data_IF_637468120758
#
_entry.id   IF_637468120758
#
_cell.length_a   1.000
_cell.length_b   1.000
_cell.length_c   1.000
_cell.angle_alpha   90.00
_cell.angle_beta   90.00
_cell.angle_gamma   90.00
#
_symmetry.space_group_name_H-M   'P 1'
#
loop_
_entity.id
_entity.type
_entity.pdbx_description
1 polymer ?
#
# COMPACT_ATOMS: atom_id res chain seq x y z
N UNK A 1 24.41 21.73 0.03
CA UNK A 1 22.91 20.93 0.41
C UNK A 1 22.57 21.23 1.49
N UNK A 2 21.00 22.08 1.65
CA UNK A 2 20.21 21.93 3.12
C UNK A 2 20.17 20.41 3.61
N UNK A 3 20.82 19.98 4.16
CA UNK A 3 19.91 18.43 5.09
C UNK A 3 18.00 18.71 5.44
N UNK A 4 17.50 17.67 4.37
CA UNK A 4 16.00 17.85 3.99
C UNK A 4 16.18 17.60 5.71
N UNK A 5 15.07 17.79 6.38
CA UNK A 5 14.90 17.80 7.49
C UNK A 5 13.65 16.64 7.73
N UNK A 6 14.00 15.66 7.93
CA UNK A 6 13.50 13.94 7.62
C UNK A 6 12.21 13.93 8.90
N UNK A 7 11.23 14.72 8.27
CA UNK A 7 9.66 14.27 8.88
C UNK A 7 9.68 12.59 9.00
N UNK A 8 9.73 12.81 10.43
CA UNK A 8 10.01 11.05 10.79
C UNK A 8 7.84 10.77 11.78
N UNK A 9 7.82 9.46 11.23
CA UNK A 9 6.57 8.99 11.83
C UNK A 9 6.83 9.34 13.34
N UNK A 10 6.42 10.14 13.69
CA UNK A 10 6.05 10.46 15.48
C UNK A 10 4.49 9.72 16.04
N UNK A 11 5.18 8.69 17.07
CA UNK A 11 3.80 7.88 17.74
C UNK A 11 3.75 8.62 19.08
N UNK A 12 2.62 8.88 18.83
CA UNK A 12 1.67 9.72 20.02
C UNK A 12 0.67 8.51 20.48
N UNK A 13 1.21 7.76 21.91
CA UNK A 13 0.49 7.16 22.60
C UNK A 13 -0.02 7.56 23.91
N UNK A 14 0.17 9.07 24.61
CA UNK A 14 -0.26 9.80 25.81
C UNK A 14 -1.52 9.47 25.58
N UNK A 15 -2.47 9.58 24.94
CA UNK A 15 -4.46 9.52 25.14
C UNK A 15 -4.49 8.30 25.73
N UNK A 16 -3.75 6.64 25.41
CA UNK A 16 -3.70 5.68 26.06
C UNK A 16 -3.73 5.78 27.31
N UNK A 17 -2.88 6.54 28.02
CA UNK A 17 -1.76 6.41 29.39
C UNK A 17 -2.88 7.02 30.16
N UNK A 18 -2.77 6.02 31.64
CA UNK A 18 -3.96 6.49 32.59
C UNK A 18 -3.16 7.81 33.59
N UNK A 19 -2.41 8.79 32.94
CA UNK A 19 -2.04 9.86 33.29
C UNK A 19 -3.51 10.50 32.57
N UNK A 20 -3.74 10.30 31.30
CA UNK A 20 -4.67 10.69 30.45
C UNK A 20 -6.14 10.80 30.40
N UNK A 21 -6.63 9.05 30.85
CA UNK A 21 -7.68 8.87 30.69
C UNK A 21 -8.08 8.18 32.04
N UNK A 22 -7.29 8.31 33.30
CA UNK A 22 -8.06 7.76 34.23
C UNK A 22 -7.74 6.28 34.78
N UNK A 23 -8.25 5.49 35.53
CA UNK A 23 -7.93 3.87 35.78
C UNK A 23 -8.53 3.21 34.84
N UNK A 24 -8.44 3.77 33.53
CA UNK A 24 -8.96 2.22 32.03
C UNK A 24 -7.38 2.69 31.69
N UNK A 25 -6.91 3.44 31.40
CA UNK A 25 -5.37 3.55 30.70
C UNK A 25 -4.46 2.64 31.23
N UNK A 26 -3.45 2.93 30.43
CA UNK A 26 -2.37 1.78 30.57
C UNK A 26 -1.29 3.11 31.50
N UNK A 27 -1.15 1.98 32.61
CA UNK A 27 0.38 2.76 32.87
C UNK A 27 1.43 2.47 33.18
N UNK A 28 2.51 3.07 33.16
CA UNK A 28 4.24 2.96 32.51
C UNK A 28 4.42 1.50 33.37
N UNK A 29 3.77 1.11 34.49
CA UNK A 29 4.29 0.04 35.05
C UNK A 29 3.78 -1.36 34.14
N UNK A 30 2.26 -1.04 33.90
CA UNK A 30 2.10 -2.13 32.66
C UNK A 30 2.83 -2.44 31.67
N UNK A 31 3.41 -1.68 31.04
CA UNK A 31 4.22 -1.64 29.97
C UNK A 31 5.86 -2.20 30.39
N UNK A 32 5.95 -1.75 31.84
CA UNK A 32 7.33 -2.41 32.36
C UNK A 32 6.98 -3.95 32.57
N UNK A 33 6.10 -4.50 33.12
CA UNK A 33 5.35 -5.84 33.02
C UNK A 33 5.75 -6.77 32.04
N UNK A 34 5.18 -6.29 30.63
CA UNK A 34 5.50 -6.80 29.77
C UNK A 34 6.78 -6.40 28.89
N UNK A 35 7.46 -5.65 29.28
CA UNK A 35 8.60 -5.34 28.48
C UNK A 35 9.70 -6.88 28.40
N UNK A 36 9.96 -7.78 29.30
CA UNK A 36 10.69 -8.99 29.21
C UNK A 36 9.60 -9.95 27.82
N UNK A 37 8.61 -10.01 27.32
CA UNK A 37 7.47 -10.28 26.24
C UNK A 37 8.34 -9.42 25.06
N UNK A 38 7.62 -8.31 25.20
CA UNK A 38 8.08 -7.26 24.72
C UNK A 38 10.26 -7.36 23.53
N UNK A 39 10.97 -7.43 24.11
CA UNK A 39 12.18 -8.32 23.80
C UNK A 39 12.11 -8.99 23.13
N UNK A 40 11.45 -10.38 23.72
CA UNK A 40 11.28 -11.77 23.59
C UNK A 40 11.25 -11.74 21.59
N UNK A 41 10.01 -11.10 21.79
CA UNK A 41 9.11 -11.08 20.61
C UNK A 41 9.92 -10.15 19.50
N UNK A 42 10.27 -9.02 19.65
CA UNK A 42 11.70 -8.46 18.83
C UNK A 42 12.25 -9.07 18.27
N UNK A 43 13.05 -9.73 18.75
CA UNK A 43 14.34 -10.64 19.29
C UNK A 43 13.54 -11.98 18.08
N UNK A 44 12.24 -12.93 18.01
CA UNK A 44 11.90 -13.16 17.15
C UNK A 44 12.10 -12.50 15.97
N UNK A 45 10.97 -11.61 15.66
CA UNK A 45 10.84 -10.76 14.17
C UNK A 45 11.98 -10.46 13.64
N UNK A 46 13.49 -10.36 14.32
CA UNK A 46 14.65 -9.76 13.72
C UNK A 46 15.20 -11.29 13.43
N UNK A 47 15.21 -12.41 14.23
CA UNK A 47 15.77 -13.48 13.66
C UNK A 47 15.06 -14.21 12.24
N UNK A 48 13.30 -14.10 12.34
CA UNK A 48 12.69 -14.44 11.10
C UNK A 48 12.79 -13.39 9.99
N UNK A 49 13.22 -12.33 9.98
CA UNK A 49 14.11 -11.04 9.16
C UNK A 49 15.76 -11.49 8.63
N UNK A 50 16.16 -11.83 9.59
CA UNK A 50 17.48 -12.31 9.26
C UNK A 50 17.69 -13.54 8.31
N UNK A 51 16.68 -14.73 8.94
CA UNK A 51 16.47 -16.07 8.41
C UNK A 51 15.92 -15.95 7.28
N UNK A 52 15.66 -14.73 5.98
CA UNK A 52 14.66 -15.02 5.13
C UNK A 52 13.14 -15.13 5.35
N UNK A 53 12.80 -15.31 6.06
CA UNK A 53 11.16 -16.28 6.63
C UNK A 53 10.37 -14.74 6.13
N UNK A 54 10.81 -13.60 6.39
CA UNK A 54 10.23 -11.84 6.41
C UNK A 54 10.41 -11.38 4.89
N UNK A 55 10.44 -12.04 3.84
CA UNK A 55 10.62 -11.67 3.02
C UNK A 55 10.54 -10.55 2.49
N UNK A 56 9.25 -9.72 2.88
CA UNK A 56 8.55 -8.65 2.75
C UNK A 56 9.13 -7.19 3.64
N UNK A 57 10.14 -7.19 4.66
CA UNK A 57 11.17 -6.52 5.13
C UNK A 57 12.01 -6.18 4.76
N UNK A 58 12.68 -6.85 3.27
CA UNK A 58 13.46 -6.36 2.27
C UNK A 58 13.16 -5.47 1.36
N UNK A 59 12.16 -5.23 1.50
CA UNK A 59 11.40 -4.85 0.04
C UNK A 59 11.94 -3.22 -0.45
N UNK A 60 11.91 -2.89 0.55
CA UNK A 60 12.29 -1.04 0.71
C UNK A 60 14.12 -1.23 0.15
N UNK A 61 15.09 -2.58 0.40
CA UNK A 61 16.10 -2.23 -0.39
C UNK A 61 16.42 -3.33 -1.19
N UNK A 62 15.30 -3.53 -2.12
CA UNK A 62 15.73 -4.15 -3.19
C UNK A 62 15.37 -3.51 -4.66
N UNK A 63 16.10 -2.52 -4.65
CA UNK A 63 16.49 -1.73 -5.75
C UNK A 63 16.86 -2.79 -7.21
N UNK A 64 17.09 -3.65 -7.31
CA UNK A 64 16.92 -4.25 -8.78
C UNK A 64 15.49 -4.27 -8.96
N UNK A 65 14.98 -4.96 -8.48
CA UNK A 65 13.56 -5.00 -8.75
C UNK A 65 12.48 -3.46 -9.26
N UNK A 66 12.72 -2.67 -7.76
CA UNK A 66 12.06 -1.45 -8.28
C UNK A 66 12.38 -0.86 -9.54
N UNK A 67 13.26 -1.15 -10.11
CA UNK A 67 14.53 -0.48 -11.33
C UNK A 67 13.18 -1.45 -12.55
N UNK A 68 12.98 -2.39 -12.45
CA UNK A 68 12.45 -3.33 -13.37
C UNK A 68 11.02 -3.10 -13.27
N UNK A 69 10.54 -2.43 -12.49
CA UNK A 69 8.46 -2.06 -12.24
C UNK A 69 9.14 -0.42 -12.56
N UNK A 70 10.09 -0.26 -12.33
CA UNK A 70 9.92 1.56 -13.44
C UNK A 70 9.83 1.46 -14.41
N UNK A 71 10.48 0.61 -14.90
CA UNK A 71 10.95 0.08 -16.52
C UNK A 71 9.49 0.12 -16.97
N UNK A 72 8.96 -0.90 -16.36
CA UNK A 72 7.58 -1.73 -16.54
C UNK A 72 6.69 -0.36 -16.78
N UNK A 73 6.17 0.16 -15.53
CA UNK A 73 5.39 0.93 -15.98
C UNK A 73 5.95 2.86 -16.97
N UNK A 74 7.32 2.83 -17.48
CA UNK A 74 7.21 3.88 -18.29
C UNK A 74 7.47 2.89 -19.57
N UNK A 75 6.86 1.87 -19.63
CA UNK A 75 6.84 1.41 -21.15
C UNK A 75 5.42 1.28 -21.05
N UNK A 76 4.26 1.21 -20.44
CA UNK A 76 3.04 1.30 -20.44
C UNK A 76 2.36 2.92 -20.34
N UNK A 77 2.88 3.86 -19.31
CA UNK A 77 2.19 4.60 -18.98
C UNK A 77 1.88 5.57 -19.86
N UNK A 78 2.80 6.04 -21.21
CA UNK A 78 2.21 6.52 -22.18
C UNK A 78 1.71 6.15 -23.66
N UNK A 79 0.68 4.66 -23.58
CA UNK A 79 0.56 3.49 -24.35
C UNK A 79 -1.57 3.53 -24.11
N UNK A 80 -1.52 4.14 -22.62
CA UNK A 80 -3.45 3.65 -22.14
C UNK A 80 -3.44 4.74 -21.56
N UNK A 81 -4.95 4.99 -21.18
CA UNK A 81 -5.45 5.90 -20.62
C UNK A 81 -5.87 5.45 -19.59
N UNK A 82 -5.89 4.17 -19.55
CA UNK A 82 -6.46 3.63 -18.23
C UNK A 82 -5.94 2.27 -17.79
N UNK A 83 -5.64 2.02 -16.74
CA UNK A 83 -4.76 1.28 -16.08
C UNK A 83 -5.59 0.49 -15.07
N UNK A 84 -6.13 -1.08 -15.06
CA UNK A 84 -6.85 -1.56 -14.15
C UNK A 84 -6.46 -2.75 -13.40
N UNK A 85 -6.77 -2.95 -12.30
CA UNK A 85 -5.96 -3.30 -11.47
C UNK A 85 -7.23 -4.70 -11.00
N UNK A 86 -6.96 -5.95 -11.34
CA UNK A 86 -8.06 -7.00 -11.20
C UNK A 86 -7.50 -7.99 -10.14
N UNK A 87 -8.08 -8.22 -8.73
CA UNK A 87 -7.34 -8.81 -7.81
C UNK A 87 -8.33 -7.93 -6.51
N UNK A 88 -8.23 -9.19 -5.85
CA UNK A 88 -9.07 -8.80 -4.32
C UNK A 88 -7.77 -8.86 -3.23
N UNK A 89 -8.14 -8.35 -1.86
CA UNK A 89 -7.64 -8.34 -0.90
C UNK A 89 -5.74 -7.55 -0.73
N UNK A 90 -4.85 -8.63 -0.34
CA UNK A 90 -3.68 -8.05 -0.48
C UNK A 90 -3.22 -7.81 -2.47
N UNK A 91 -3.59 -8.31 -3.10
CA UNK A 91 -3.10 -8.09 -4.20
C UNK A 91 -3.99 -6.54 -4.59
N UNK A 92 -5.29 -5.81 -4.36
CA UNK A 92 -5.44 -4.64 -4.35
C UNK A 92 -5.88 -3.71 -3.97
N UNK A 93 -5.71 -3.66 -2.09
CA UNK A 93 -5.80 -2.76 -1.39
C UNK A 93 -4.43 -1.97 -1.32
N UNK A 94 -3.45 -2.70 -1.39
CA UNK A 94 -1.84 -1.63 -0.99
C UNK A 94 -2.00 -0.70 -2.54
N UNK A 95 -2.39 -0.88 -3.42
CA UNK A 95 -2.47 0.07 -4.95
C UNK A 95 -3.18 0.82 -4.45
N UNK A 96 -4.84 0.53 -4.19
CA UNK A 96 -5.68 1.12 -3.92
C UNK A 96 -5.27 2.31 -2.97
N UNK A 97 -4.64 1.97 -1.55
CA UNK A 97 -3.95 2.71 -0.67
C UNK A 97 -2.68 3.87 -1.16
N UNK A 98 -1.93 3.43 -1.51
CA UNK A 98 -0.91 4.10 -1.78
C UNK A 98 -1.53 4.98 -2.83
N UNK A 99 -2.26 4.85 -4.08
CA UNK A 99 -2.58 5.57 -5.09
C UNK A 99 -3.84 6.50 -4.00
N UNK A 100 -4.63 6.67 -3.41
CA UNK A 100 -5.14 7.19 -2.70
C UNK A 100 -4.53 8.13 -1.84
N UNK A 101 -3.69 7.63 -0.93
CA UNK A 101 -2.66 8.66 -0.02
C UNK A 101 -1.87 9.63 -0.78
N UNK A 102 -1.68 9.24 -2.17
CA UNK A 102 0.05 9.72 -2.70
C UNK A 102 -0.96 10.55 -4.47
N UNK A 103 -1.91 10.62 -4.66
CA UNK A 103 -2.47 11.06 -5.95
C UNK A 103 -3.72 12.15 -5.58
N UNK A 104 -3.67 12.80 -6.08
CA UNK A 104 -4.87 13.81 -5.83
C UNK A 104 -6.43 13.13 -5.50
N UNK A 105 -7.35 14.13 -4.79
CA UNK A 105 -8.40 12.67 -4.36
C UNK A 105 -9.27 12.97 -5.43
N UNK A 106 -9.35 13.31 -6.63
CA UNK A 106 -10.64 13.42 -7.82
C UNK A 106 -9.67 13.28 -9.19
N UNK A 107 -8.24 12.30 -8.73
CA UNK A 107 -7.68 12.26 -9.82
C UNK A 107 -7.77 11.13 -10.98
N UNK A 108 -8.94 10.56 -10.97
CA UNK A 108 -9.52 10.15 -12.38
C UNK A 108 -10.40 11.14 -12.74
N UNK A 109 -10.78 12.40 -12.41
CA UNK A 109 -11.48 13.19 -13.24
C UNK A 109 -10.55 14.40 -13.75
N UNK A 110 -9.45 14.24 -13.52
CA UNK A 110 -8.45 15.40 -13.92
C UNK A 110 -8.14 14.76 -15.29
N UNK A 111 -7.82 15.44 -16.30
CA UNK A 111 -7.52 15.66 -17.51
C UNK A 111 -6.19 14.91 -17.80
N UNK A 112 -5.78 14.47 -18.57
CA UNK A 112 -4.36 13.63 -19.01
C UNK A 112 -3.56 14.54 -18.78
N UNK A 113 -3.59 15.53 -19.04
CA UNK A 113 -2.42 16.96 -19.03
C UNK A 113 -2.12 17.45 -17.55
N UNK A 114 -2.55 17.40 -16.65
CA UNK A 114 -2.86 17.39 -15.17
C UNK A 114 -2.26 16.08 -14.89
N UNK A 115 -2.41 14.88 -15.23
CA UNK A 115 -2.34 13.70 -14.70
C UNK A 115 -1.11 13.08 -14.73
N UNK A 116 -0.64 13.14 -16.32
CA UNK A 116 0.73 12.70 -17.24
C UNK A 116 0.79 11.42 -16.79
N UNK A 117 -0.48 10.35 -16.37
CA UNK A 117 -0.76 8.57 -16.34
C UNK A 117 -1.34 8.57 -16.48
N UNK A 118 -1.68 7.06 -16.50
CA UNK A 118 -3.29 6.75 -16.70
C UNK A 118 -4.33 7.07 -15.76
N UNK A 119 -5.65 6.42 -15.68
CA UNK A 119 -6.72 6.83 -14.61
C UNK A 119 -6.77 5.35 -14.35
N UNK A 120 -6.22 5.10 -12.46
CA UNK A 120 -6.42 3.85 -12.07
C UNK A 120 -7.49 3.45 -11.96
N UNK A 121 -8.27 2.65 -11.74
CA UNK A 121 -8.57 1.55 -11.53
C UNK A 121 -8.93 0.66 -10.69
N UNK A 122 -9.30 -0.42 -9.67
CA UNK A 122 -9.48 -1.51 -8.78
C UNK A 122 -10.88 -2.01 -8.51
N UNK A 123 -10.73 -3.02 -9.24
CA UNK A 123 -11.80 -4.26 -9.65
C UNK A 123 -11.54 -5.46 -8.24
N UNK A 124 -12.36 -4.90 -6.98
CA UNK A 124 -11.84 -6.39 -6.01
C UNK A 124 -12.85 -6.68 -5.65
N UNK A 125 -13.95 -6.51 -6.09
CA UNK A 125 -15.33 -7.31 -5.97
C UNK A 125 -15.99 -7.96 -7.13
N UNK A 126 -16.78 -9.39 -7.08
CA UNK A 126 -17.07 -10.06 -8.59
C UNK A 126 -18.65 -9.37 -8.36
N UNK A 127 -19.00 -8.20 -7.98
CA UNK A 127 -20.44 -7.53 -8.12
C UNK A 127 -20.54 -7.56 -9.90
N UNK A 128 -21.38 -7.65 -10.74
CA UNK A 128 -21.45 -7.49 -12.20
C UNK A 128 -21.96 -6.10 -12.16
N UNK A 129 -23.06 -5.54 -11.33
CA UNK A 129 -23.39 -4.22 -12.17
C UNK A 129 -21.69 -2.71 -12.02
N UNK A 130 -20.59 -3.57 -10.76
CA UNK A 130 -19.63 -2.61 -11.14
C UNK A 130 -18.58 -3.28 -11.79
N UNK A 131 -18.76 -4.06 -12.63
CA UNK A 131 -17.90 -5.46 -13.33
C UNK A 131 -18.69 -4.55 -14.68
N UNK A 132 -19.50 -4.52 -14.99
CA UNK A 132 -20.41 -3.70 -16.41
C UNK A 132 -19.74 -2.50 -16.54
N UNK A 133 -20.31 -2.01 -15.07
CA UNK A 133 -20.37 -0.27 -15.29
C UNK A 133 -18.48 0.27 -15.38
N UNK A 134 -17.95 -0.53 -15.41
CA UNK A 134 -16.18 -0.04 -15.27
C UNK A 134 -16.33 0.68 -17.28
N UNK A 135 -17.06 -0.44 -17.81
CA UNK A 135 -17.04 0.00 -19.69
C UNK A 135 -17.67 1.10 -20.31
N UNK A 136 -18.76 2.01 -18.75
CA UNK A 136 -19.24 2.85 -19.13
C UNK A 136 -18.41 3.85 -19.37
N UNK A 137 -17.01 3.90 -18.96
CA UNK A 137 -15.84 4.84 -18.11
C UNK A 137 -15.11 4.72 -18.77
N UNK A 138 -14.39 3.57 -19.54
CA UNK A 138 -13.07 3.12 -20.32
C UNK A 138 -13.58 2.94 -21.65
N UNK A 139 -12.58 2.72 -22.19
CA UNK A 139 -12.43 2.79 -23.88
C UNK A 139 -11.03 1.14 -23.28
N UNK A 140 -11.90 -0.02 -23.29
CA UNK A 140 -11.30 -1.27 -23.27
C UNK A 140 -9.77 -1.35 -24.52
N UNK A 141 -10.16 -1.03 -25.49
CA UNK A 141 -8.15 -0.67 -26.43
C UNK A 141 -7.47 0.13 -25.74
N UNK A 142 -7.56 1.03 -25.14
CA UNK A 142 -6.97 1.90 -24.83
C UNK A 142 -6.85 1.80 -22.95
N UNK A 143 -7.00 0.62 -22.75
CA UNK A 143 -6.86 0.24 -21.03
C UNK A 143 -5.81 -1.30 -20.81
N UNK A 144 -5.04 -0.63 -19.97
CA UNK A 144 -4.08 -1.99 -19.37
C UNK A 144 -4.84 -2.43 -18.31
N UNK A 145 -5.15 -3.95 -18.41
CA UNK A 145 -5.55 -4.57 -17.19
C UNK A 145 -4.91 -5.31 -16.47
N UNK A 146 -3.93 -5.63 -15.32
CA UNK A 146 -3.31 -5.78 -14.22
C UNK A 146 -3.83 -7.26 -13.80
N UNK A 147 -3.59 -8.30 -13.86
CA UNK A 147 -4.27 -9.22 -13.29
C UNK A 147 -3.23 -9.70 -12.31
N UNK A 148 -4.01 -9.68 -10.51
CA UNK A 148 -2.87 -10.14 -9.45
C UNK A 148 -3.53 -10.67 -8.70
N UNK A 149 -3.12 -12.17 -8.61
CA UNK A 149 -3.27 -13.20 -7.59
C UNK A 149 -1.95 -13.88 -7.68
N UNK A 150 -2.12 -14.45 -6.40
CA UNK A 150 -0.59 -14.95 -5.66
C UNK A 150 -0.63 -16.83 -6.25
N UNK A 151 -2.36 -17.12 -6.43
CA UNK A 151 -2.23 -18.29 -6.60
C UNK A 151 -2.48 -19.33 -7.90
N UNK A 152 -2.64 -17.98 -8.81
CA UNK A 152 -3.32 -18.44 -9.86
C UNK A 152 -5.37 -18.70 -10.27
N UNK A 153 -5.62 -18.68 -8.64
CA UNK A 153 -6.73 -19.65 -9.02
C UNK A 153 -7.87 -18.89 -7.87
N UNK A 154 -7.74 -17.41 -7.97
CA UNK A 154 -8.38 -16.72 -6.57
C UNK A 154 -9.94 -16.35 -8.38
N UNK A 155 -10.79 -17.10 -7.15
CA UNK A 155 -12.27 -17.04 -7.59
C UNK A 155 -12.85 -15.43 -8.07
#
# INVERSE_FOLDING_TARGET
MKSADKKRITLDYNNVMKEKIGSRGVSAEDIRRIMPLIKESASKIKRKRDDGKFGFMYLPYESKMKDEIKKAADAVKNKFENFVVLGIGGSALGAAAVHRAASHPFYNMLPHEKRHTPRLFVLDNVDPEAAAGIFDVIDIRKTLVNVITKSGDTA
#
